data_IF_598690289208
#
_entry.id   IF_598690289208
#
_cell.length_a   1.000
_cell.length_b   1.000
_cell.length_c   1.000
_cell.angle_alpha   90.00
_cell.angle_beta   90.00
_cell.angle_gamma   90.00
#
_symmetry.space_group_name_H-M   'P 1'
#
loop_
_entity.id
_entity.type
_entity.pdbx_description
1 polymer ?
#
# COMPACT_ATOMS: atom_id res chain seq x y z
N UNK A 1 -1.12 -0.60 5.62
CA UNK A 1 -2.38 0.11 5.44
C UNK A 1 -3.10 -0.04 4.86
N UNK A 2 -4.37 -0.61 4.19
CA UNK A 2 -5.77 -0.75 2.95
C UNK A 2 -5.44 0.50 2.36
N UNK A 3 -4.71 0.64 0.99
CA UNK A 3 -5.46 1.23 0.06
C UNK A 3 -6.69 1.29 -0.83
N UNK A 4 -7.07 2.12 -1.40
CA UNK A 4 -7.87 2.43 -2.59
C UNK A 4 -7.59 1.51 -3.17
N UNK A 5 -6.08 1.76 -3.78
CA UNK A 5 -5.78 1.00 -4.71
C UNK A 5 -5.76 -0.28 -4.84
N UNK A 6 -5.05 -0.56 -3.43
CA UNK A 6 -5.17 -1.78 -2.88
C UNK A 6 -6.53 -2.81 -3.20
N UNK A 7 -7.27 -1.89 -2.68
CA UNK A 7 -9.49 -2.31 -2.70
C UNK A 7 -9.77 -2.92 -4.03
N UNK A 8 -9.44 -1.39 -5.27
CA UNK A 8 -9.52 -1.79 -6.33
C UNK A 8 -8.84 -2.84 -7.25
N UNK A 9 -7.88 -3.34 -6.73
CA UNK A 9 -7.22 -5.04 -7.19
C UNK A 9 -7.53 -5.92 -6.70
N UNK A 10 -8.54 -5.91 -5.49
CA UNK A 10 -9.08 -7.40 -4.95
C UNK A 10 -10.11 -7.61 -5.75
N UNK A 11 -10.40 -8.67 -4.93
CA UNK A 11 -12.20 -9.45 -5.80
C UNK A 11 -13.13 -8.86 -4.76
N UNK A 12 -13.22 -8.46 -3.87
CA UNK A 12 -13.87 -7.59 -3.03
C UNK A 12 -15.12 -6.76 -3.09
N UNK A 13 -14.49 -6.05 -4.43
CA UNK A 13 -15.42 -4.95 -4.72
C UNK A 13 -15.79 -4.70 -6.25
N UNK A 14 -16.43 -6.11 -6.82
CA UNK A 14 -16.45 -6.21 -8.24
C UNK A 14 -17.77 -5.04 -8.05
N UNK A 15 -18.50 -4.35 -7.75
CA UNK A 15 -19.60 -3.78 -8.03
C UNK A 15 -19.49 -2.24 -7.72
N UNK A 16 -17.77 -1.92 -7.61
CA UNK A 16 -17.16 -0.32 -6.90
C UNK A 16 -16.95 0.19 -8.41
N UNK A 17 -17.25 1.36 -9.21
CA UNK A 17 -16.79 1.56 -10.27
C UNK A 17 -16.04 3.14 -9.67
N UNK A 18 -15.15 2.85 -10.32
CA UNK A 18 -13.93 4.43 -9.91
C UNK A 18 -14.59 5.49 -10.91
N UNK A 19 -15.39 6.52 -11.05
CA UNK A 19 -15.40 7.41 -11.97
C UNK A 19 -15.00 9.02 -12.17
N UNK A 20 -14.41 9.06 -10.47
CA UNK A 20 -13.43 10.52 -10.80
C UNK A 20 -12.58 10.14 -9.45
N UNK A 21 -11.63 11.28 -9.75
CA UNK A 21 -10.64 11.66 -8.24
C UNK A 21 -9.42 10.06 -8.58
N UNK A 22 -8.77 10.07 -9.55
CA UNK A 22 -7.70 8.70 -9.68
C UNK A 22 -6.34 8.57 -9.39
N UNK A 23 -5.93 10.18 -9.24
CA UNK A 23 -4.77 10.79 -8.84
C UNK A 23 -5.06 10.40 -7.03
N UNK A 24 -6.09 10.07 -7.03
CA UNK A 24 -6.26 9.80 -4.91
C UNK A 24 -6.14 8.24 -4.32
N UNK A 25 -6.11 7.68 -5.48
CA UNK A 25 -6.16 6.26 -5.19
C UNK A 25 -5.39 5.04 -4.08
N UNK A 26 -4.11 6.19 -3.92
CA UNK A 26 -3.30 5.95 -2.80
C UNK A 26 -3.44 6.38 -0.95
N UNK A 27 -4.67 6.90 -0.99
CA UNK A 27 -5.34 7.39 0.30
C UNK A 27 -5.86 5.87 1.04
N UNK A 28 -5.44 5.91 2.02
CA UNK A 28 -5.45 4.73 3.08
C UNK A 28 -7.28 4.95 3.36
N UNK A 29 -7.12 3.24 3.50
CA UNK A 29 -9.10 2.86 3.96
C UNK A 29 -8.57 2.05 5.40
N UNK A 30 -9.52 2.60 6.24
CA UNK A 30 -9.55 2.26 7.71
C UNK A 30 -10.90 1.74 8.03
N UNK A 31 -12.15 2.20 7.44
CA UNK A 31 -13.34 1.97 7.65
C UNK A 31 -14.46 2.08 6.89
N UNK A 32 -15.70 1.93 7.15
CA UNK A 32 -16.72 2.34 6.33
C UNK A 32 -17.82 3.50 6.86
N UNK A 33 -18.08 4.51 6.65
CA UNK A 33 -19.52 5.34 7.12
C UNK A 33 -20.20 5.28 6.23
N UNK A 34 -21.68 4.82 6.74
CA UNK A 34 -22.89 5.54 5.93
C UNK A 34 -23.62 7.17 6.64
N UNK A 35 -23.66 7.70 5.04
CA UNK A 35 -24.22 9.03 5.58
C UNK A 35 -24.92 9.07 4.62
N UNK A 36 -26.15 9.93 5.45
CA UNK A 36 -27.37 10.04 4.28
C UNK A 36 -27.57 11.44 4.84
N UNK A 37 -27.01 12.49 5.71
CA UNK A 37 -27.49 13.72 5.60
C UNK A 37 -25.86 14.94 6.17
N UNK A 38 -25.93 15.74 5.93
CA UNK A 38 -24.82 16.28 6.06
C UNK A 38 -24.53 17.28 7.48
N UNK A 39 -25.39 17.06 8.65
CA UNK A 39 -25.42 17.20 9.71
C UNK A 39 -24.79 15.61 10.38
N UNK A 40 -24.48 14.46 9.47
CA UNK A 40 -24.22 13.19 10.08
C UNK A 40 -22.25 13.22 9.84
N UNK A 41 -21.99 14.07 8.83
CA UNK A 41 -20.76 14.47 8.36
C UNK A 41 -19.59 14.79 9.86
N UNK A 42 -20.17 14.95 10.86
CA UNK A 42 -19.55 15.18 12.31
C UNK A 42 -18.90 14.04 13.00
N UNK A 43 -20.11 12.85 12.08
CA UNK A 43 -19.24 11.75 12.37
C UNK A 43 -18.22 10.88 11.43
N UNK A 44 -18.17 11.42 10.25
CA UNK A 44 -16.54 11.05 9.43
C UNK A 44 -15.47 11.06 10.34
N UNK A 45 -14.97 9.82 10.19
CA UNK A 45 -13.23 10.14 10.44
C UNK A 45 -12.11 10.15 9.76
N UNK A 46 -11.14 10.48 9.33
CA UNK A 46 -10.41 10.16 8.90
C UNK A 46 -9.94 9.05 8.32
N UNK A 47 -9.84 8.88 6.72
CA UNK A 47 -9.62 7.25 6.19
C UNK A 47 -10.85 6.30 6.38
N UNK A 48 -12.11 6.99 6.62
CA UNK A 48 -13.22 5.69 6.63
C UNK A 48 -13.93 6.25 4.51
N UNK A 49 -13.99 5.60 3.99
CA UNK A 49 -15.05 4.71 2.57
C UNK A 49 -16.42 5.61 3.07
N UNK A 50 -16.79 6.74 2.45
CA UNK A 50 -18.33 7.36 2.77
C UNK A 50 -19.67 6.48 1.65
N UNK A 51 -20.49 5.84 1.84
CA UNK A 51 -21.68 5.58 1.80
C UNK A 51 -22.83 6.25 1.55
N UNK A 52 -23.27 7.08 0.30
CA UNK A 52 -24.70 7.48 0.47
C UNK A 52 -25.59 6.80 -0.30
N UNK A 53 -27.24 6.51 0.02
CA UNK A 53 -27.97 5.82 -1.24
C UNK A 53 -28.93 7.08 -1.47
N UNK A 54 -28.71 8.17 -0.91
CA UNK A 54 -29.37 9.36 -1.27
C UNK A 54 -31.06 9.41 -0.80
N UNK A 55 -31.19 8.38 -0.08
CA UNK A 55 -32.76 8.14 0.45
C UNK A 55 -32.70 9.69 1.43
N UNK A 56 -32.16 10.48 1.69
CA UNK A 56 -32.32 11.67 3.05
C UNK A 56 -32.23 12.72 1.73
N UNK A 57 -31.41 12.69 0.76
CA UNK A 57 -31.38 13.83 0.08
C UNK A 57 -31.89 14.36 -1.08
N UNK A 58 -33.54 13.80 -1.62
CA UNK A 58 -34.57 13.88 -2.15
C UNK A 58 -34.76 15.25 -2.11
N UNK A 59 -34.64 15.44 -3.83
CA UNK A 59 -34.94 16.68 -4.36
C UNK A 59 -34.19 17.94 -4.00
N UNK A 60 -32.59 17.51 -3.75
CA UNK A 60 -31.71 18.96 -3.81
C UNK A 60 -30.43 18.53 -3.88
N UNK A 61 -30.02 18.42 -5.22
CA UNK A 61 -28.53 18.08 -5.52
C UNK A 61 -27.55 19.10 -4.84
N UNK A 62 -27.53 19.92 -4.77
CA UNK A 62 -26.48 20.88 -3.78
C UNK A 62 -26.79 20.38 -2.56
N UNK A 63 -27.78 19.12 -1.68
CA UNK A 63 -27.25 18.68 -0.62
C UNK A 63 -26.09 17.56 -0.94
N UNK A 64 -25.97 17.04 -2.05
CA UNK A 64 -25.67 15.79 -2.21
C UNK A 64 -24.17 16.31 -2.52
N UNK A 65 -23.98 17.69 -3.17
CA UNK A 65 -22.64 18.49 -3.52
C UNK A 65 -22.20 18.77 -2.24
N UNK A 66 -23.03 19.17 -1.27
CA UNK A 66 -22.11 19.73 0.25
C UNK A 66 -21.90 18.34 1.06
N UNK A 67 -22.27 16.91 0.80
CA UNK A 67 -22.51 15.91 1.53
C UNK A 67 -20.85 15.59 1.03
N UNK A 68 -20.99 15.76 -0.26
CA UNK A 68 -19.09 15.23 -0.52
C UNK A 68 -17.77 16.27 -0.62
N UNK A 69 -18.18 17.40 -0.55
CA UNK A 69 -17.09 18.40 0.14
C UNK A 69 -17.30 18.36 1.54
N UNK A 70 -18.25 18.60 2.17
CA UNK A 70 -17.66 18.31 3.91
C UNK A 70 -17.26 17.19 4.45
N UNK A 71 -17.44 16.22 3.55
CA UNK A 71 -16.93 14.33 3.83
C UNK A 71 -15.09 14.86 3.71
N UNK A 72 -15.08 15.21 2.20
CA UNK A 72 -13.80 15.33 1.55
C UNK A 72 -12.87 16.54 2.82
N UNK A 73 -13.61 17.28 3.42
CA UNK A 73 -13.12 18.24 4.69
C UNK A 73 -12.85 17.42 6.40
N UNK A 74 -13.15 16.35 6.00
CA UNK A 74 -13.39 15.70 7.35
C UNK A 74 -12.10 14.26 6.69
N UNK A 75 -10.82 14.85 5.77
CA UNK A 75 -10.09 13.88 5.29
C UNK A 75 -10.24 12.60 4.96
N UNK A 76 -11.91 12.01 4.34
CA UNK A 76 -12.36 10.61 4.36
C UNK A 76 -11.40 10.43 3.18
N UNK A 77 -11.56 8.91 2.54
CA UNK A 77 -10.52 8.02 1.73
C UNK A 77 -11.21 8.19 0.74
N UNK A 78 -12.90 8.15 0.87
CA UNK A 78 -13.47 8.55 -0.64
C UNK A 78 -14.69 8.24 -0.69
N UNK A 79 -15.74 8.62 -1.76
CA UNK A 79 -16.89 8.66 -1.77
C UNK A 79 -17.94 7.69 -2.43
N UNK A 80 -18.81 6.72 -2.17
CA UNK A 80 -19.52 6.07 -2.88
C UNK A 80 -20.96 6.41 -3.19
N UNK A 81 -21.28 7.10 -4.36
CA UNK A 81 -22.72 7.06 -4.19
C UNK A 81 -23.49 5.83 -4.64
N UNK A 82 -24.58 5.24 -3.96
CA UNK A 82 -25.48 4.03 -4.70
C UNK A 82 -26.59 4.48 -5.71
N UNK A 83 -26.27 4.85 -6.86
CA UNK A 83 -27.01 4.69 -7.70
C UNK A 83 -28.29 4.65 -7.92
N UNK A 84 -29.47 4.79 -7.99
CA UNK A 84 -30.84 4.34 -8.22
C UNK A 84 -31.89 5.23 -8.01
N UNK A 85 -33.19 4.92 -7.70
CA UNK A 85 -34.17 5.50 -7.44
C UNK A 85 -33.80 6.80 -6.59
N UNK A 86 -33.06 7.06 -6.00
CA UNK A 86 -33.16 8.69 -5.59
C UNK A 86 -32.29 9.22 -5.75
N UNK A 87 -31.14 8.67 -6.39
CA UNK A 87 -29.62 9.44 -7.07
C UNK A 87 -29.61 8.90 -8.56
N UNK A 88 -30.72 8.99 -9.43
CA UNK A 88 -30.55 8.45 -11.20
C UNK A 88 -29.19 8.68 -11.47
N UNK A 89 -28.63 10.26 -11.43
CA UNK A 89 -27.58 10.77 -12.18
C UNK A 89 -26.82 11.55 -10.94
N UNK A 90 -25.51 11.04 -11.29
CA UNK A 90 -24.04 11.84 -10.16
C UNK A 90 -23.88 13.36 -11.41
N UNK A 91 -24.42 13.99 -10.98
CA UNK A 91 -24.19 15.42 -11.36
C UNK A 91 -22.28 15.96 -11.24
N UNK A 92 -22.17 16.16 -12.92
CA UNK A 92 -20.75 16.67 -13.14
C UNK A 92 -20.42 17.57 -11.85
N UNK A 93 -21.13 18.51 -11.88
CA UNK A 93 -19.78 19.01 -10.84
C UNK A 93 -19.16 18.17 -10.16
N UNK A 94 -19.92 17.34 -9.15
CA UNK A 94 -19.14 16.37 -8.05
C UNK A 94 -18.14 15.67 -8.67
N UNK A 95 -18.17 15.15 -10.01
CA UNK A 95 -17.15 14.70 -10.84
C UNK A 95 -15.85 15.85 -10.71
N UNK A 96 -16.33 16.70 -11.40
CA UNK A 96 -15.21 17.98 -11.21
C UNK A 96 -14.52 17.91 -10.66
N UNK A 97 -15.50 18.25 -9.09
CA UNK A 97 -14.82 18.91 -7.68
C UNK A 97 -14.02 17.29 -7.09
N UNK A 98 -14.07 16.14 -7.57
CA UNK A 98 -13.78 14.69 -7.22
C UNK A 98 -12.21 14.81 -7.71
N UNK A 99 -12.67 15.17 -9.41
CA UNK A 99 -10.80 15.22 -10.23
C UNK A 99 -9.96 16.23 -9.41
N UNK A 100 -10.14 17.16 -9.89
CA UNK A 100 -9.91 18.68 -9.04
C UNK A 100 -9.19 18.58 -7.78
N UNK A 101 -9.86 17.67 -6.81
CA UNK A 101 -9.10 17.65 -5.23
C UNK A 101 -8.99 16.10 -4.73
N UNK A 102 -8.38 15.56 -6.14
CA UNK A 102 -7.62 14.39 -5.85
C UNK A 102 -8.56 12.95 -4.94
N UNK A 103 -9.88 13.10 -5.07
CA UNK A 103 -11.20 12.61 -4.35
C UNK A 103 -11.87 11.32 -4.75
N UNK A 104 -11.55 9.88 -4.43
CA UNK A 104 -11.79 8.94 -5.12
C UNK A 104 -13.35 9.34 -5.29
N UNK A 105 -13.96 9.15 -6.36
CA UNK A 105 -15.55 8.72 -6.44
C UNK A 105 -15.63 7.74 -7.03
N UNK A 106 -16.83 6.66 -6.22
CA UNK A 106 -17.00 5.62 -7.00
C UNK A 106 -18.82 6.08 -7.05
N UNK A 107 -19.01 5.15 -7.98
CA UNK A 107 -20.50 4.60 -8.05
C UNK A 107 -20.46 3.14 -8.11
N UNK A 108 -21.76 2.68 -7.46
CA UNK A 108 -22.43 1.43 -7.16
C UNK A 108 -23.54 1.90 -7.86
N UNK A 109 -24.29 0.98 -8.42
CA UNK A 109 -25.75 0.76 -8.98
C UNK A 109 -26.94 0.29 -7.80
N UNK A 110 -27.97 0.70 -7.63
CA UNK A 110 -28.75 -0.15 -6.75
C UNK A 110 -29.42 -1.66 -6.12
N UNK A 111 -28.76 -2.04 -7.23
CA UNK A 111 -28.94 -3.56 -7.19
C UNK A 111 -28.19 -4.22 -6.55
N UNK A 112 -26.92 -3.40 -5.96
CA UNK A 112 -26.24 -3.71 -5.00
C UNK A 112 -25.99 -3.63 -3.38
N UNK A 113 -26.38 -4.31 -2.65
CA UNK A 113 -26.46 -3.89 -1.31
C UNK A 113 -25.39 -3.10 -0.40
N UNK A 114 -25.82 -1.84 -0.01
CA UNK A 114 -24.65 -1.38 1.21
C UNK A 114 -24.37 -2.55 2.37
N UNK A 115 -25.01 -2.89 2.71
CA UNK A 115 -24.34 -4.29 3.92
C UNK A 115 -23.64 -5.16 3.16
N UNK A 116 -23.79 -5.67 2.17
CA UNK A 116 -22.59 -6.30 1.64
C UNK A 116 -21.49 -5.73 1.07
N UNK A 117 -21.59 -4.13 0.57
CA UNK A 117 -20.12 -3.62 0.92
C UNK A 117 -19.73 -3.18 2.27
N UNK A 118 -20.91 -3.08 3.09
CA UNK A 118 -19.47 -3.00 4.73
C UNK A 118 -19.35 -3.88 5.15
N UNK A 119 -19.55 -5.57 4.73
CA UNK A 119 -18.91 -6.66 5.05
C UNK A 119 -17.85 -6.83 4.09
N UNK A 120 -17.80 -6.61 2.83
CA UNK A 120 -16.79 -5.96 1.82
C UNK A 120 -15.57 -5.36 2.42
N UNK A 121 -16.01 -4.30 2.64
CA UNK A 121 -14.44 -3.47 3.25
C UNK A 121 -14.20 -4.11 4.84
N UNK A 122 -14.90 -4.44 5.36
CA UNK A 122 -14.58 -5.03 7.06
C UNK A 122 -13.58 -6.17 6.49
N UNK A 123 -13.72 -7.40 5.61
CA UNK A 123 -12.84 -8.55 5.31
C UNK A 123 -11.77 -7.85 4.54
N UNK A 124 -12.32 -6.95 3.99
CA UNK A 124 -10.66 -6.59 3.51
C UNK A 124 -9.64 -6.00 4.11
N UNK A 125 -10.36 -5.16 4.85
CA UNK A 125 -9.57 -4.35 5.59
C UNK A 125 -8.86 -5.56 6.83
N UNK A 126 -9.92 -6.08 7.37
CA UNK A 126 -9.43 -7.67 8.57
C UNK A 126 -8.33 -8.49 7.45
N UNK A 127 -8.30 -8.96 6.27
CA UNK A 127 -7.38 -9.83 5.62
C UNK A 127 -6.02 -8.91 5.32
N UNK A 128 -6.22 -7.92 4.98
CA UNK A 128 -4.89 -6.93 5.55
C UNK A 128 -3.65 -6.71 6.30
N UNK A 129 -4.80 -6.64 7.73
CA UNK A 129 -4.16 -6.54 9.01
C UNK A 129 -3.82 -8.04 8.62
N UNK A 130 -4.25 -9.16 8.79
CA UNK A 130 -3.49 -10.28 9.70
C UNK A 130 -2.28 -10.74 8.25
N UNK A 131 -2.65 -10.29 7.16
CA UNK A 131 -1.74 -10.55 6.37
C UNK A 131 -0.47 -9.72 6.72
N UNK A 132 -0.55 -8.08 6.78
CA UNK A 132 0.36 -7.47 7.81
C UNK A 132 1.02 -7.99 8.97
N UNK A 133 0.27 -8.44 10.10
CA UNK A 133 0.84 -9.10 11.13
C UNK A 133 1.59 -10.01 11.33
N UNK A 134 1.32 -10.92 10.22
CA UNK A 134 2.26 -12.37 9.88
C UNK A 134 3.22 -12.07 9.28
N UNK A 135 3.18 -11.14 7.52
CA UNK A 135 4.77 -10.61 7.54
C UNK A 135 5.56 -9.29 9.00
N UNK A 136 5.05 -9.10 9.66
CA UNK A 136 5.96 -8.71 11.11
C UNK A 136 6.50 -9.84 11.83
N UNK A 137 5.48 -10.51 11.85
CA UNK A 137 6.34 -11.57 12.46
C UNK A 137 6.92 -13.18 12.12
N UNK A 138 7.46 -13.20 11.05
CA UNK A 138 8.18 -13.26 9.74
C UNK A 138 9.43 -13.14 9.74
N UNK A 139 9.21 -11.38 9.77
CA UNK A 139 10.06 -10.30 9.52
C UNK A 139 10.82 -10.50 10.57
N UNK A 140 10.45 -10.34 11.54
CA UNK A 140 10.95 -10.52 13.26
C UNK A 140 11.40 -11.41 13.28
N UNK A 141 10.83 -12.79 12.95
CA UNK A 141 11.91 -13.84 13.61
C UNK A 141 12.96 -14.12 12.89
N UNK A 142 13.15 -14.18 11.21
CA UNK A 142 14.06 -13.65 10.33
C UNK A 142 15.11 -13.31 10.86
N UNK A 143 14.58 -11.50 10.90
CA UNK A 143 15.82 -10.91 10.93
C UNK A 143 16.56 -10.78 12.72
N UNK A 144 15.47 -11.27 14.07
CA UNK A 144 16.53 -10.69 15.05
C UNK A 144 15.85 -11.77 16.47
N UNK A 145 15.05 -12.67 16.12
CA UNK A 145 14.87 -13.64 17.19
C UNK A 145 14.71 -14.90 16.89
N UNK A 146 15.92 -15.70 15.39
CA UNK A 146 16.23 -16.88 14.55
C UNK A 146 15.88 -17.76 15.81
N UNK A 147 16.47 -17.97 17.17
CA UNK A 147 17.00 -19.07 17.62
C UNK A 147 16.00 -19.66 18.30
N UNK A 148 14.31 -19.06 18.38
CA UNK A 148 13.71 -19.54 19.30
C UNK A 148 12.22 -20.25 18.74
N UNK A 149 11.99 -19.80 17.28
CA UNK A 149 10.51 -20.38 17.29
C UNK A 149 10.23 -21.08 15.37
N UNK A 150 11.33 -21.84 15.03
CA UNK A 150 11.11 -21.71 13.62
C UNK A 150 10.27 -23.05 12.76
N UNK A 151 9.76 -23.74 13.82
CA UNK A 151 8.67 -25.03 13.45
C UNK A 151 7.68 -24.74 12.10
N UNK A 152 7.28 -23.20 12.70
CA UNK A 152 6.42 -22.74 11.70
C UNK A 152 6.34 -21.91 10.42
N UNK A 153 7.47 -21.89 10.54
CA UNK A 153 8.34 -20.68 9.07
C UNK A 153 8.35 -21.05 8.44
N UNK A 154 9.07 -21.94 7.39
CA UNK A 154 9.06 -22.63 6.15
C UNK A 154 6.92 -23.10 5.52
N UNK A 155 6.37 -23.04 6.66
CA UNK A 155 4.86 -23.37 5.70
C UNK A 155 4.14 -22.09 5.63
N UNK A 156 4.58 -20.89 6.66
CA UNK A 156 3.78 -19.35 6.70
C UNK A 156 5.01 -19.05 5.60
N UNK A 157 6.27 -19.04 4.85
CA UNK A 157 6.82 -18.87 4.08
C UNK A 157 5.92 -19.33 2.51
N UNK A 158 5.89 -20.57 2.52
CA UNK A 158 5.30 -21.05 1.32
C UNK A 158 3.86 -20.67 1.08
N UNK A 159 2.87 -20.29 2.48
CA UNK A 159 1.64 -19.33 1.97
C UNK A 159 1.72 -18.18 1.52
N UNK A 160 3.17 -17.60 2.15
CA UNK A 160 3.24 -16.48 1.59
C UNK A 160 3.72 -16.28 -0.28
N UNK A 161 3.79 -17.44 -0.75
CA UNK A 161 4.40 -17.50 -2.10
C UNK A 161 5.65 -17.99 -2.36
N UNK A 162 6.30 -18.39 -1.45
CA UNK A 162 7.86 -18.67 -2.09
C UNK A 162 8.39 -20.04 -1.85
N UNK A 163 9.17 -20.62 -2.66
CA UNK A 163 9.62 -21.70 -2.56
C UNK A 163 10.42 -22.30 -1.42
N UNK A 164 10.21 -23.82 -1.10
CA UNK A 164 11.03 -25.04 -0.16
C UNK A 164 12.07 -24.71 -0.25
N UNK A 165 12.63 -24.25 -1.90
CA UNK A 165 14.12 -24.58 -1.91
C UNK A 165 14.62 -22.94 -2.47
N UNK A 166 13.61 -22.11 -1.87
CA UNK A 166 14.72 -20.66 -2.41
C UNK A 166 15.92 -20.24 -1.89
N UNK A 167 16.34 -19.74 -2.76
CA UNK A 167 17.63 -19.04 -2.05
C UNK A 167 16.68 -17.60 -1.47
N UNK A 168 16.93 -16.71 -0.39
CA UNK A 168 16.65 -15.85 -0.04
C UNK A 168 17.94 -14.79 0.58
N UNK A 169 17.36 -13.41 0.27
CA UNK A 169 18.16 -12.48 0.25
C UNK A 169 17.97 -10.95 0.66
N UNK A 170 18.41 -10.64 1.59
CA UNK A 170 17.59 -9.31 2.41
C UNK A 170 18.15 -7.61 1.54
N UNK A 171 17.31 -6.85 0.70
CA UNK A 171 18.08 -5.85 0.70
C UNK A 171 17.31 -5.03 1.71
N UNK A 172 17.73 -4.01 1.79
CA UNK A 172 17.65 -3.15 2.72
C UNK A 172 17.96 -1.37 2.44
N UNK A 173 16.53 -0.64 1.93
CA UNK A 173 16.57 0.76 1.85
C UNK A 173 16.60 1.60 3.27
N UNK A 174 17.53 2.21 3.29
CA UNK A 174 17.47 3.42 4.68
C UNK A 174 18.14 5.01 3.80
N UNK A 175 17.66 6.02 4.69
CA UNK A 175 18.19 7.53 4.76
C UNK A 175 19.37 7.40 4.82
N UNK A 176 20.37 8.82 4.22
CA UNK A 176 21.34 8.87 5.01
C UNK A 176 21.23 9.32 6.12
N UNK A 177 20.53 10.62 6.08
CA UNK A 177 20.43 11.78 7.30
C UNK A 177 18.90 10.71 7.67
N UNK A 178 18.93 10.75 8.87
CA UNK A 178 17.62 10.08 9.80
C UNK A 178 16.17 11.09 10.27
N UNK A 179 16.25 12.65 9.67
CA UNK A 179 16.01 13.52 9.32
C UNK A 179 14.50 13.01 8.19
N UNK A 180 15.20 12.50 7.46
CA UNK A 180 14.50 12.09 5.79
C UNK A 180 13.39 10.99 6.51
N UNK A 181 12.33 10.94 5.82
CA UNK A 181 11.19 9.98 6.02
C UNK A 181 11.56 8.99 4.91
N UNK A 182 11.72 7.79 5.14
CA UNK A 182 11.81 6.81 4.05
C UNK A 182 11.07 6.30 2.89
N UNK A 183 9.66 6.65 3.61
CA UNK A 183 8.28 6.50 3.38
C UNK A 183 8.20 7.34 1.88
N UNK A 184 8.45 8.26 1.78
CA UNK A 184 8.55 9.20 0.40
C UNK A 184 8.70 8.68 -0.68
N UNK A 185 10.09 7.39 -0.62
CA UNK A 185 10.39 6.98 -1.79
C UNK A 185 9.75 5.41 -1.57
N UNK A 186 8.93 5.14 -1.10
CA UNK A 186 8.41 3.40 -0.77
C UNK A 186 7.39 3.50 -1.90
N UNK A 187 6.60 3.90 -2.78
CA UNK A 187 5.85 3.18 -3.85
C UNK A 187 6.79 3.17 -5.00
N UNK A 188 7.26 4.35 -4.76
CA UNK A 188 8.19 4.13 -6.02
C UNK A 188 9.13 2.86 -6.08
N UNK A 189 9.82 2.36 -4.83
CA UNK A 189 10.61 1.27 -4.94
C UNK A 189 10.14 0.32 -5.34
N UNK A 190 8.65 0.26 -4.60
CA UNK A 190 8.05 -1.17 -4.74
C UNK A 190 7.09 -1.11 -6.35
N UNK A 191 6.77 -0.40 -6.78
CA UNK A 191 6.77 -0.48 -8.48
C UNK A 191 7.71 -0.91 -8.93
N UNK A 192 9.16 -0.82 -8.70
CA UNK A 192 10.17 -1.16 -9.72
C UNK A 192 10.28 -2.59 -9.00
N UNK A 193 10.40 -3.14 -7.81
CA UNK A 193 10.51 -4.26 -7.59
C UNK A 193 8.92 -5.12 -8.04
N UNK A 194 7.78 -5.06 -7.48
CA UNK A 194 7.08 -5.43 -8.62
C UNK A 194 7.80 -5.94 -9.75
N UNK A 195 8.20 -5.10 -10.59
CA UNK A 195 7.75 -5.30 -12.26
C UNK A 195 9.90 -6.72 -11.74
N UNK A 196 10.21 -6.44 -10.96
CA UNK A 196 11.56 -7.16 -11.06
C UNK A 196 10.98 -8.35 -10.55
N UNK A 197 10.57 -8.85 -9.70
CA UNK A 197 10.41 -10.19 -8.59
C UNK A 197 8.82 -10.35 -8.80
N UNK A 198 8.43 -11.99 -8.49
CA UNK A 198 7.70 -12.27 -8.85
C UNK A 198 6.52 -12.50 -7.39
N UNK A 199 7.78 -12.36 -6.52
CA UNK A 199 7.55 -12.72 -4.79
C UNK A 199 8.21 -12.37 -4.16
N UNK A 200 7.99 -10.99 -3.02
CA UNK A 200 9.03 -10.87 -2.37
C UNK A 200 8.32 -10.37 -1.08
N UNK A 201 8.38 -9.98 0.53
CA UNK A 201 8.22 -9.60 1.05
C UNK A 201 8.71 -8.41 1.24
N UNK A 202 8.16 -6.79 1.52
CA UNK A 202 8.51 -5.76 2.12
C UNK A 202 7.69 -5.85 3.38
N UNK A 203 9.29 -4.94 4.20
CA UNK A 203 8.91 -4.79 5.74
C UNK A 203 9.56 -3.32 6.20
N UNK A 204 8.43 -2.89 7.15
CA UNK A 204 9.23 -1.49 7.22
C UNK A 204 9.46 -1.89 8.74
N UNK A 205 10.69 -1.40 9.30
CA UNK A 205 11.58 -1.36 10.79
C UNK A 205 12.21 -0.07 10.73
N UNK A 206 11.73 1.09 11.82
CA UNK A 206 12.22 2.10 12.07
C UNK A 206 12.30 3.08 10.46
N UNK A 207 13.36 3.52 9.80
CA UNK A 207 13.42 4.36 9.37
C UNK A 207 14.29 3.66 8.38
N UNK A 208 13.87 2.51 7.55
CA UNK A 208 14.27 1.39 7.23
C UNK A 208 13.31 0.73 6.62
N UNK A 209 12.95 0.77 5.03
CA UNK A 209 12.37 -0.56 4.21
C UNK A 209 13.34 -1.43 3.96
N UNK A 210 12.72 -3.10 4.49
CA UNK A 210 13.62 -4.13 4.01
C UNK A 210 12.94 -5.06 3.10
N UNK A 211 13.61 -5.67 2.49
CA UNK A 211 12.74 -6.81 1.82
C UNK A 211 13.29 -7.89 1.52
N UNK A 212 12.85 -9.03 1.76
CA UNK A 212 13.25 -10.45 1.66
C UNK A 212 12.92 -11.19 0.15
N UNK A 213 13.65 -11.12 -0.67
CA UNK A 213 14.00 -11.56 -1.79
C UNK A 213 14.00 -13.17 -1.92
N UNK A 214 13.39 -13.69 -2.99
CA UNK A 214 14.00 -15.35 -3.53
C UNK A 214 14.34 -14.93 -5.01
N UNK A 215 15.71 -15.41 -4.79
CA UNK A 215 16.48 -15.51 -6.21
C UNK A 215 15.73 -16.38 -7.07
N UNK A 216 14.68 -17.15 -7.18
CA UNK A 216 14.46 -17.89 -7.96
C UNK A 216 13.36 -17.09 -8.25
N UNK A 217 12.28 -15.99 -8.00
CA UNK A 217 11.72 -15.16 -8.14
C UNK A 217 11.49 -14.18 -9.07
N UNK A 218 13.15 -14.10 -9.64
CA UNK A 218 13.46 -12.99 -10.37
C UNK A 218 12.98 -12.84 -11.67
N UNK A 219 12.05 -12.01 -12.60
CA UNK A 219 11.25 -12.07 -13.71
C UNK A 219 12.49 -11.45 -15.05
N UNK A 220 13.61 -10.85 -14.54
CA UNK A 220 14.39 -10.61 -15.79
C UNK A 220 15.97 -10.89 -14.81
N UNK A 221 16.36 -11.92 -15.04
CA UNK A 221 17.86 -12.72 -14.53
C UNK A 221 18.88 -12.43 -15.07
N UNK A 222 18.31 -11.65 -16.44
CA UNK A 222 19.66 -11.26 -17.26
C UNK A 222 20.08 -10.18 -17.04
N UNK A 223 19.26 -9.27 -16.08
CA UNK A 223 19.64 -7.78 -15.94
C UNK A 223 20.04 -7.62 -13.94
N UNK A 224 21.40 -7.30 -14.38
CA UNK A 224 21.81 -7.53 -13.04
C UNK A 224 21.17 -6.31 -11.52
N UNK A 225 21.80 -6.96 -10.48
CA UNK A 225 20.98 -6.16 -9.31
C UNK A 225 21.22 -4.23 -9.39
N UNK A 226 22.21 -4.54 -9.99
CA UNK A 226 22.90 -3.02 -9.88
C UNK A 226 22.28 -1.87 -11.00
N UNK A 227 21.53 -2.56 -11.84
CA UNK A 227 20.94 -2.18 -12.84
C UNK A 227 19.30 -1.27 -12.44
N UNK A 228 19.11 -2.13 -11.37
CA UNK A 228 17.58 -2.02 -10.60
C UNK A 228 17.82 -0.60 -9.56
N UNK A 229 19.35 -0.83 -9.06
CA UNK A 229 19.07 0.09 -8.29
C UNK A 229 19.67 1.48 -8.96
N UNK A 230 20.22 1.91 -10.04
CA UNK A 230 20.33 2.45 -10.99
C UNK A 230 18.63 3.08 -11.56
N UNK A 231 18.15 2.36 -11.67
CA UNK A 231 16.97 2.84 -12.17
C UNK A 231 16.12 3.46 -10.69
N UNK A 232 16.03 2.82 -9.92
CA UNK A 232 15.66 3.44 -8.71
C UNK A 232 16.27 5.02 -8.18
N UNK A 233 17.66 4.83 -8.76
CA UNK A 233 18.03 6.20 -8.53
C UNK A 233 17.54 7.11 -9.32
N UNK A 234 17.76 6.64 -10.82
CA UNK A 234 17.42 7.59 -11.85
C UNK A 234 15.86 8.07 -11.64
N UNK A 235 14.77 7.14 -11.41
CA UNK A 235 13.46 7.92 -11.23
C UNK A 235 13.07 8.46 -9.95
N UNK A 236 14.14 8.21 -8.98
CA UNK A 236 14.14 8.88 -8.08
C UNK A 236 14.50 10.41 -7.98
N UNK A 237 15.71 10.52 -8.34
CA UNK A 237 16.23 11.82 -8.93
C UNK A 237 15.06 12.56 -9.78
N UNK A 238 14.85 11.87 -10.81
CA UNK A 238 13.79 13.01 -11.83
C UNK A 238 12.12 13.54 -10.92
N UNK A 239 12.09 12.80 -10.16
CA UNK A 239 10.87 12.39 -9.15
C UNK A 239 11.05 13.87 -7.87
N UNK A 240 12.25 13.72 -7.52
CA UNK A 240 12.58 14.42 -6.02
C UNK A 240 13.32 15.31 -5.94
N UNK A 241 14.29 15.24 -7.23
CA UNK A 241 15.24 16.13 -7.42
C UNK A 241 16.40 15.23 -6.58
N UNK A 242 17.33 16.13 -5.95
CA UNK A 242 18.37 15.49 -4.88
C UNK A 242 17.56 14.87 -3.74
N UNK A 243 18.66 13.57 -3.64
CA UNK A 243 18.07 12.21 -2.93
C UNK A 243 18.83 12.07 -1.75
N UNK A 244 18.70 11.59 -0.50
CA UNK A 244 19.47 10.63 0.23
C UNK A 244 19.70 9.00 0.41
N UNK A 245 18.58 8.24 -0.23
CA UNK A 245 18.21 7.10 -0.48
C UNK A 245 19.52 6.04 -0.35
N UNK A 246 19.86 5.31 0.22
CA UNK A 246 20.90 4.33 0.06
C UNK A 246 20.18 2.76 0.15
N UNK A 247 20.70 2.08 -0.89
CA UNK A 247 20.22 0.49 -0.98
C UNK A 247 21.57 -0.79 -0.70
N UNK A 248 21.57 -1.21 0.46
CA UNK A 248 22.38 -2.43 0.89
C UNK A 248 21.51 -3.59 0.27
N UNK A 249 22.00 -4.72 -0.41
CA UNK A 249 21.56 -6.31 -0.45
C UNK A 249 22.90 -7.05 0.58
N UNK A 250 22.29 -7.70 0.96
CA UNK A 250 23.20 -9.09 1.16
C UNK A 250 23.11 -10.06 0.75
N UNK A 251 23.92 -11.32 1.16
CA UNK A 251 23.94 -12.81 0.29
C UNK A 251 22.71 -13.21 0.53
N UNK A 252 23.03 -14.23 -0.12
CA UNK A 252 21.82 -15.16 -0.59
C UNK A 252 22.26 -16.38 0.25
N UNK A 253 21.19 -16.92 0.78
CA UNK A 253 21.14 -18.20 1.52
C UNK A 253 20.05 -19.23 1.75
N UNK A 254 20.33 -20.62 1.49
CA UNK A 254 18.85 -21.07 1.58
C UNK A 254 18.55 -21.20 3.04
N UNK A 255 19.55 -21.75 3.80
CA UNK A 255 19.42 -21.77 5.21
C UNK A 255 18.46 -20.85 5.90
N UNK A 256 17.23 -20.45 6.42
CA UNK A 256 16.66 -19.38 6.85
C UNK A 256 17.47 -19.11 8.34
N UNK A 257 18.17 -19.84 8.88
CA UNK A 257 19.29 -19.68 9.95
C UNK A 257 20.18 -18.59 9.70
N UNK A 258 20.53 -18.28 8.33
CA UNK A 258 21.24 -17.07 7.93
C UNK A 258 20.49 -16.16 7.08
N UNK A 259 19.68 -16.14 7.45
CA UNK A 259 18.52 -14.51 6.69
C UNK A 259 19.05 -13.19 7.52
N UNK A 260 19.02 -14.02 8.59
CA UNK A 260 19.81 -12.49 9.93
C UNK A 260 21.10 -11.81 9.78
N UNK A 261 21.90 -13.25 8.89
CA UNK A 261 23.45 -12.63 8.28
C UNK A 261 23.17 -11.92 6.74
N UNK A 262 22.81 -12.33 5.78
CA UNK A 262 22.02 -11.52 4.64
C UNK A 262 21.68 -10.10 5.23
N UNK A 263 20.50 -9.90 6.32
CA UNK A 263 20.60 -8.64 7.03
C UNK A 263 21.42 -7.88 7.12
N UNK A 264 22.71 -7.84 8.08
CA UNK A 264 23.75 -7.77 8.78
C UNK A 264 25.05 -7.16 7.70
N UNK A 265 24.94 -7.98 6.38
CA UNK A 265 25.64 -7.60 5.57
C UNK A 265 24.88 -6.28 4.57
N UNK A 266 23.34 -6.43 4.32
CA UNK A 266 22.88 -5.18 3.30
C UNK A 266 22.95 -3.69 4.40
N UNK A 267 23.19 -4.11 6.05
CA UNK A 267 23.85 -2.94 6.64
C UNK A 267 24.75 -2.97 7.00
N UNK A 268 25.81 -3.20 6.28
CA UNK A 268 27.09 -3.01 6.71
C UNK A 268 27.45 -2.24 5.25
N UNK A 269 27.00 -2.28 3.97
CA UNK A 269 26.82 -2.00 3.11
C UNK A 269 25.80 -0.43 3.27
N UNK A 270 25.25 -0.60 3.77
CA UNK A 270 24.52 0.91 3.93
C UNK A 270 25.81 1.59 4.88
N UNK A 271 26.18 1.04 6.04
CA UNK A 271 26.91 1.97 6.93
C UNK A 271 27.98 2.44 6.30
N UNK A 272 28.80 1.66 5.11
CA UNK A 272 30.25 2.18 4.36
C UNK A 272 29.77 3.01 3.31
N UNK A 273 28.29 2.88 2.73
CA UNK A 273 27.73 4.07 1.54
C UNK A 273 28.21 5.70 2.69
N UNK A 274 27.12 5.45 3.91
CA UNK A 274 27.49 6.69 4.95
C UNK A 274 28.47 7.45 5.01
N UNK A 275 29.57 6.53 5.62
CA UNK A 275 31.25 6.91 5.70
C UNK A 275 31.73 7.50 4.40
N UNK A 276 31.78 6.78 3.30
CA UNK A 276 32.87 7.02 2.18
C UNK A 276 31.38 7.96 1.22
N UNK A 277 30.43 8.75 1.75
CA UNK A 277 29.72 9.67 1.00
C UNK A 277 28.99 9.13 -0.34
N UNK A 278 29.72 7.81 -0.27
CA UNK A 278 29.12 7.26 -2.19
C UNK A 278 27.85 6.73 -2.03
N UNK A 279 27.46 6.90 -3.43
CA UNK A 279 25.39 6.51 -3.46
C UNK A 279 25.82 5.21 -4.41
N UNK A 280 27.35 4.63 -4.97
CA UNK A 280 27.10 3.37 -4.65
C UNK A 280 28.33 2.57 -4.07
N UNK A 281 28.27 1.32 -3.76
CA UNK A 281 28.96 0.72 -2.79
C UNK A 281 28.54 -1.01 -3.89
#
# INVERSE_FOLDING_TARGET
>A
MSTISQMLQSTFFPQLHLIAGENGIYRQVNGINIVEKEELTMFCRPNELVVTTGVLTTNDTNSLERLVQQTFDKRTAGFIINTGPYIPTIPDKIIQFANEHEYPLFQMTWEHRVTDLLKATFQFITTNQQERSLIEQVMSQLLFNYRHHIIHLPQTLEQLGFSKHAEYGIITCATRYETTNIQRYNALILNIFQKRYEHFIHFQYRNQIIYLIDRTSVKTPSIPFSKTVETIYEHIEHQFGDFDLIIGMGGFYTALEKINKSYEEALAVIQLAKLHNNRYL
#
